data_IF_410790938011
#
_entry.id   IF_410790938011
#
_cell.length_a   1.000
_cell.length_b   1.000
_cell.length_c   1.000
_cell.angle_alpha   90.00
_cell.angle_beta   90.00
_cell.angle_gamma   90.00
#
_symmetry.space_group_name_H-M   'P 1'
#
loop_
_entity.id
_entity.type
_entity.pdbx_description
1 polymer ?
#
# COMPACT_ATOMS: atom_id res chain seq x y z
N UNK A 1 -9.86 16.18 -3.75
CA UNK A 1 -8.81 15.74 -2.64
C UNK A 1 -8.33 14.28 -4.04
N UNK A 2 -7.14 14.14 -4.29
CA UNK A 2 -6.94 13.30 -4.82
C UNK A 2 -7.31 11.90 -4.29
N UNK A 3 -7.89 10.87 -5.53
CA UNK A 3 -8.47 9.55 -5.17
C UNK A 3 -7.35 8.38 -5.02
N UNK A 4 -7.11 7.99 -3.27
CA UNK A 4 -6.65 6.64 -2.81
C UNK A 4 -7.55 5.75 -3.28
N UNK A 5 -6.57 4.58 -4.02
CA UNK A 5 -7.72 3.40 -3.97
C UNK A 5 -6.60 2.79 -3.97
N UNK A 6 -6.60 1.94 -3.01
CA UNK A 6 -6.46 -0.36 -3.28
C UNK A 6 -6.31 -0.59 -4.43
N UNK A 7 -5.17 -0.99 -5.37
CA UNK A 7 -4.91 -1.42 -6.61
C UNK A 7 -4.61 -3.08 -6.21
N UNK A 8 -4.96 -3.86 -6.61
CA UNK A 8 -4.39 -5.32 -6.51
C UNK A 8 -2.82 -5.29 -7.42
N UNK A 9 -1.69 -5.23 -6.59
CA UNK A 9 -0.64 -5.79 -7.39
C UNK A 9 0.02 -6.63 -8.40
N UNK A 10 -1.16 -7.56 -8.96
CA UNK A 10 -1.12 -8.70 -9.45
C UNK A 10 -1.57 -8.64 -10.81
N UNK A 11 -0.83 -7.86 -11.33
CA UNK A 11 -1.42 -8.16 -13.17
C UNK A 11 -0.77 -9.47 -13.46
N UNK A 12 -0.42 -10.47 -12.92
CA UNK A 12 -0.25 -11.69 -12.94
C UNK A 12 -1.32 -12.65 -12.96
N UNK A 13 -1.24 -13.65 -12.57
CA UNK A 13 -2.38 -15.01 -12.45
C UNK A 13 -3.47 -14.77 -11.68
N UNK A 14 -3.87 -13.67 -10.57
CA UNK A 14 -4.65 -13.40 -9.93
C UNK A 14 -5.87 -12.39 -11.18
N UNK A 15 -5.39 -11.57 -11.51
CA UNK A 15 -5.96 -11.00 -12.68
C UNK A 15 -6.59 -11.49 -13.83
N UNK A 16 -5.51 -12.10 -14.55
CA UNK A 16 -6.41 -13.27 -15.49
C UNK A 16 -7.47 -13.86 -14.68
N UNK A 17 -7.38 -14.76 -13.65
CA UNK A 17 -8.53 -15.37 -12.67
C UNK A 17 -9.67 -14.35 -12.46
N UNK A 18 -9.38 -13.02 -12.20
CA UNK A 18 -10.34 -12.57 -11.80
C UNK A 18 -10.83 -11.56 -13.31
N UNK A 19 -10.28 -11.80 -14.36
CA UNK A 19 -10.66 -10.99 -15.82
C UNK A 19 -11.52 -12.15 -16.26
N UNK A 20 -11.74 -13.56 -16.10
CA UNK A 20 -12.14 -14.66 -16.31
C UNK A 20 -13.89 -14.44 -15.79
N UNK A 21 -14.00 -13.26 -14.72
CA UNK A 21 -15.41 -12.79 -14.20
C UNK A 21 -15.89 -12.22 -15.31
N UNK A 22 -15.52 -11.50 -16.46
CA UNK A 22 -15.67 -10.51 -17.51
C UNK A 22 -16.67 -11.26 -18.37
N UNK A 23 -17.53 -11.07 -18.54
CA UNK A 23 -18.97 -11.74 -19.67
C UNK A 23 -18.11 -11.79 -21.12
N UNK A 24 -16.75 -11.26 -21.20
CA UNK A 24 -15.80 -11.50 -22.62
C UNK A 24 -15.62 -12.93 -22.68
N UNK A 25 -15.83 -13.97 -23.38
CA UNK A 25 -16.04 -15.08 -23.43
C UNK A 25 -14.00 -14.88 -24.12
N UNK A 26 -13.86 -13.80 -24.42
CA UNK A 26 -12.33 -14.00 -24.77
C UNK A 26 -11.44 -13.85 -23.66
N UNK A 27 -11.64 -13.67 -22.84
CA UNK A 27 -10.70 -13.12 -21.58
C UNK A 27 -11.09 -14.94 -20.53
N UNK A 28 -11.72 -15.61 -21.25
CA UNK A 28 -11.48 -16.93 -20.32
C UNK A 28 -10.54 -17.71 -20.85
N UNK A 29 -10.10 -17.96 -19.61
CA UNK A 29 -8.56 -19.00 -19.98
C UNK A 29 -9.01 -20.28 -20.11
N UNK A 30 -9.26 -20.92 -20.88
CA UNK A 30 -10.40 -22.68 -20.91
C UNK A 30 -9.36 -23.32 -20.09
N UNK A 31 -8.12 -22.85 -19.42
CA UNK A 31 -7.95 -23.35 -17.73
C UNK A 31 -9.04 -23.14 -16.72
N UNK A 32 -9.17 -22.61 -16.51
CA UNK A 32 -10.33 -22.03 -15.65
C UNK A 32 -11.66 -21.86 -15.80
N UNK A 33 -12.83 -22.97 -16.20
CA UNK A 33 -14.14 -23.15 -16.66
C UNK A 33 -15.05 -22.35 -15.87
N UNK A 34 -14.29 -21.74 -14.45
CA UNK A 34 -15.39 -20.81 -13.49
C UNK A 34 -15.41 -19.70 -13.30
N UNK A 35 -15.59 -19.00 -12.95
CA UNK A 35 -15.36 -17.44 -13.28
C UNK A 35 -15.79 -17.04 -11.40
N UNK A 36 -15.49 -17.76 -10.68
CA UNK A 36 -15.57 -17.89 -8.90
C UNK A 36 -14.30 -18.39 -8.36
N UNK A 37 -13.74 -17.88 -7.64
CA UNK A 37 -12.54 -18.36 -6.17
C UNK A 37 -13.09 -18.27 -5.26
N UNK A 38 -13.30 -19.49 -4.11
CA UNK A 38 -13.22 -19.54 -3.13
C UNK A 38 -12.08 -19.35 -2.43
N UNK A 39 -12.04 -18.38 -1.50
CA UNK A 39 -11.25 -17.91 -0.77
C UNK A 39 -11.00 -19.08 0.30
N UNK A 40 -9.63 -19.36 0.40
CA UNK A 40 -9.22 -20.11 1.95
C UNK A 40 -9.12 -18.96 2.80
N UNK A 41 -9.12 -20.03 4.23
CA UNK A 41 -8.89 -18.82 5.77
C UNK A 41 -7.69 -18.66 5.67
N UNK A 42 -7.58 -16.77 4.85
CA UNK A 42 -6.34 -16.39 5.12
C UNK A 42 -4.87 -16.62 4.44
N UNK A 43 -3.96 -16.20 4.82
CA UNK A 43 -2.67 -16.17 3.94
C UNK A 43 -1.83 -16.24 4.87
N UNK A 44 -0.09 -16.53 4.31
CA UNK A 44 0.72 -16.83 5.18
C UNK A 44 2.16 -16.10 4.35
N UNK A 45 3.18 -15.51 5.18
CA UNK A 45 4.44 -14.66 4.90
C UNK A 45 5.13 -15.50 5.27
N UNK A 46 5.90 -16.10 4.15
CA UNK A 46 6.83 -17.38 4.43
C UNK A 46 8.22 -16.39 3.49
N UNK A 47 9.06 -16.10 4.11
CA UNK A 47 10.17 -15.44 3.41
C UNK A 47 10.00 -14.01 3.07
N UNK A 48 10.32 -13.83 1.70
CA UNK A 48 10.03 -13.11 0.81
C UNK A 48 8.62 -12.78 0.16
N UNK A 49 7.87 -14.08 0.21
CA UNK A 49 6.72 -14.45 -0.59
C UNK A 49 5.69 -14.18 0.53
N UNK A 50 4.46 -13.81 -0.27
CA UNK A 50 3.03 -13.79 0.95
C UNK A 50 2.04 -15.07 0.00
N UNK A 51 1.66 -15.99 0.42
CA UNK A 51 1.16 -17.19 0.18
C UNK A 51 -0.51 -16.77 0.85
N UNK A 52 -1.21 -17.11 -0.63
CA UNK A 52 -3.04 -16.90 -0.77
C UNK A 52 -3.67 -18.19 -1.22
N UNK A 53 -4.18 -18.97 -0.39
CA UNK A 53 -4.71 -20.21 -0.72
C UNK A 53 -6.18 -19.78 -0.97
N UNK A 54 -6.95 -20.66 -2.28
CA UNK A 54 -7.97 -20.58 -2.85
C UNK A 54 -8.53 -21.47 -3.72
N UNK A 55 -9.40 -21.32 -3.82
CA UNK A 55 -10.23 -23.03 -4.68
C UNK A 55 -11.04 -22.66 -6.16
N UNK A 56 -11.17 -23.03 -7.27
CA UNK A 56 -12.12 -22.70 -8.26
C UNK A 56 -13.39 -23.13 -7.84
N UNK A 57 -14.64 -22.46 -7.93
CA UNK A 57 -15.77 -22.59 -7.35
C UNK A 57 -16.90 -22.89 -9.11
N UNK A 58 -17.68 -23.47 -9.02
CA UNK A 58 -18.33 -24.38 -8.20
C UNK A 58 -18.19 -25.85 -8.68
N UNK A 59 -17.91 -26.03 -9.60
CA UNK A 59 -18.04 -27.29 -10.75
C UNK A 59 -16.90 -28.01 -10.66
N UNK A 60 -15.78 -27.91 -9.71
CA UNK A 60 -14.54 -28.46 -9.90
C UNK A 60 -13.78 -28.63 -8.28
N UNK A 61 -14.95 -28.27 -7.30
CA UNK A 61 -14.23 -28.19 -6.18
C UNK A 61 -13.61 -29.62 -5.65
N UNK A 62 -13.67 -30.68 -6.16
CA UNK A 62 -13.01 -31.74 -6.32
C UNK A 62 -11.62 -31.53 -6.50
N UNK A 63 -10.87 -30.34 -7.36
CA UNK A 63 -9.28 -30.26 -7.57
C UNK A 63 -8.74 -29.90 -7.15
N UNK A 64 -8.93 -29.80 -5.27
CA UNK A 64 -8.00 -29.34 -4.31
C UNK A 64 -8.16 -28.04 -3.78
N UNK A 65 -6.93 -27.73 -3.21
CA UNK A 65 -6.69 -26.11 -2.86
C UNK A 65 -5.53 -26.08 -3.84
N UNK A 66 -5.22 -24.62 -4.27
CA UNK A 66 -4.84 -24.09 -5.35
C UNK A 66 -3.75 -22.56 -4.18
N UNK A 67 -2.07 -22.41 -4.60
CA UNK A 67 -1.59 -21.48 -4.07
C UNK A 67 -1.18 -20.48 -5.01
N UNK A 68 -1.91 -19.12 -4.92
CA UNK A 68 -1.07 -17.87 -5.43
C UNK A 68 -0.20 -17.96 -4.45
N UNK A 69 0.63 -16.87 -5.12
CA UNK A 69 2.45 -16.07 -4.33
C UNK A 69 2.30 -14.85 -4.72
N UNK A 70 2.91 -14.01 -4.28
CA UNK A 70 3.63 -12.71 -4.27
C UNK A 70 4.42 -12.22 -3.85
N UNK A 71 5.23 -11.38 -4.08
CA UNK A 71 5.89 -10.70 -3.10
C UNK A 71 5.72 -10.68 -1.68
N UNK A 72 6.17 -10.36 -0.76
CA UNK A 72 5.83 -10.01 0.70
C UNK A 72 5.14 -8.81 0.48
N UNK A 73 3.63 -9.34 1.47
CA UNK A 73 2.64 -8.07 1.23
C UNK A 73 2.27 -6.76 0.14
N UNK A 74 2.47 -7.80 -0.97
CA UNK A 74 2.75 -7.27 -2.36
C UNK A 74 1.51 -7.37 -2.90
N UNK A 75 0.38 -8.16 -2.33
CA UNK A 75 -1.06 -8.26 -3.07
C UNK A 75 -1.83 -6.69 -2.91
N UNK A 76 -1.69 -5.57 -2.78
CA UNK A 76 -2.08 -4.61 -2.93
C UNK A 76 -1.27 -3.09 -2.84
N UNK A 77 -1.65 -2.09 -3.23
CA UNK A 77 -0.90 -0.95 -3.40
C UNK A 77 -1.66 0.34 -2.97
N UNK A 78 -0.95 1.38 -2.04
CA UNK A 78 -2.08 2.56 -2.26
C UNK A 78 -1.02 3.31 -3.32
N UNK A 79 -1.90 4.02 -4.42
CA UNK A 79 -1.11 4.82 -4.95
C UNK A 79 -1.98 6.02 -5.61
N UNK A 80 -1.38 7.51 -6.00
CA UNK A 80 -2.45 7.93 -6.25
C UNK A 80 -3.07 7.96 -7.88
N UNK A 81 -4.14 8.17 -7.39
CA UNK A 81 -5.07 7.95 -8.66
C UNK A 81 -5.29 9.88 -9.85
N UNK A 82 -3.94 9.77 -10.73
CA UNK A 82 -4.30 10.32 -11.77
C UNK A 82 -5.94 10.64 -12.45
N UNK A 83 -6.23 11.68 -11.81
CA UNK A 83 -8.04 12.32 -12.21
C UNK A 83 -7.35 12.80 -13.56
N UNK A 84 -7.76 12.46 -14.81
CA UNK A 84 -7.66 12.97 -16.42
C UNK A 84 -7.92 14.63 -15.99
N UNK A 85 -7.06 15.62 -16.33
CA UNK A 85 -7.19 17.33 -16.40
C UNK A 85 -8.52 17.75 -17.26
N UNK A 86 -9.72 16.91 -17.63
CA UNK A 86 -11.00 16.79 -18.25
C UNK A 86 -12.21 17.13 -17.11
N UNK A 87 -11.44 17.09 -15.86
CA UNK A 87 -12.30 17.22 -14.65
C UNK A 87 -12.63 18.98 -14.41
N UNK A 88 -12.91 19.67 -15.09
CA UNK A 88 -12.75 21.50 -15.43
C UNK A 88 -13.50 22.37 -14.34
N UNK A 89 -14.18 21.41 -12.91
CA UNK A 89 -14.84 21.52 -11.87
C UNK A 89 -14.44 21.59 -10.77
N UNK A 90 -13.05 21.21 -10.73
CA UNK A 90 -12.42 21.05 -9.13
C UNK A 90 -11.93 22.59 -9.04
N UNK A 91 -12.25 23.54 -8.47
CA UNK A 91 -11.27 24.57 -8.03
C UNK A 91 -9.97 24.50 -7.45
N UNK A 92 -9.09 25.55 -8.21
CA UNK A 92 -7.72 25.14 -7.76
C UNK A 92 -7.31 25.09 -6.89
N UNK A 93 -8.22 25.79 -5.73
CA UNK A 93 -7.68 25.89 -4.57
C UNK A 93 -7.32 24.80 -4.04
N UNK A 94 -8.18 23.23 -4.15
CA UNK A 94 -8.01 21.92 -3.67
C UNK A 94 -6.77 21.51 -3.84
N UNK A 95 -5.71 22.09 -4.53
CA UNK A 95 -4.34 21.54 -5.60
C UNK A 95 -3.21 22.16 -5.00
N UNK A 96 -3.60 22.71 -3.39
CA UNK A 96 -2.55 23.37 -2.81
C UNK A 96 -2.10 22.04 -1.44
N UNK A 97 -2.81 21.03 -1.24
CA UNK A 97 -2.69 19.86 -0.22
C UNK A 97 -1.78 18.83 -1.10
N UNK A 98 -0.42 18.39 -0.82
CA UNK A 98 0.14 16.99 -1.50
C UNK A 98 -0.40 15.90 -0.78
N UNK A 99 -0.46 15.31 -1.82
CA UNK A 99 -1.50 14.13 -2.09
C UNK A 99 -1.13 12.96 -0.59
N UNK A 100 -2.07 12.69 0.33
CA UNK A 100 -1.00 11.93 1.72
C UNK A 100 -2.48 11.27 1.78
N UNK A 101 -1.83 10.31 2.69
CA UNK A 101 -3.05 9.30 3.67
C UNK A 101 -2.48 9.38 4.70
N UNK A 102 -3.48 9.21 5.91
CA UNK A 102 -3.16 9.13 7.66
C UNK A 102 -3.45 7.84 8.16
N UNK A 103 -3.22 7.09 8.61
CA UNK A 103 -3.62 5.88 9.18
C UNK A 103 -4.61 5.95 10.40
N UNK A 104 -5.57 4.88 10.91
CA UNK A 104 -6.00 5.27 12.39
C UNK A 104 -4.88 5.49 13.31
N UNK A 105 -5.65 6.16 14.27
CA UNK A 105 -4.63 5.83 14.98
C UNK A 105 -3.66 4.74 16.19
N UNK A 106 -2.56 4.75 16.30
CA UNK A 106 -1.97 3.32 16.62
C UNK A 106 -1.26 3.83 18.14
N UNK A 107 -1.22 2.97 18.99
CA UNK A 107 -0.84 3.03 20.55
C UNK A 107 0.20 1.72 20.72
N UNK A 108 1.32 2.94 20.94
CA UNK A 108 2.68 2.33 20.81
C UNK A 108 2.98 1.23 22.03
N UNK A 109 2.04 1.82 23.15
CA UNK A 109 2.27 1.27 24.78
C UNK A 109 3.69 2.01 25.26
N UNK A 110 3.98 2.85 25.12
CA UNK A 110 5.20 3.94 25.14
C UNK A 110 6.43 2.95 25.09
N UNK A 111 6.29 2.03 23.93
CA UNK A 111 7.37 1.39 23.52
C UNK A 111 8.08 1.80 22.18
N UNK A 112 9.06 2.23 22.66
CA UNK A 112 9.58 2.58 20.92
C UNK A 112 9.66 1.79 20.03
N UNK A 113 9.21 2.23 18.48
CA UNK A 113 9.01 1.63 17.36
C UNK A 113 10.01 1.99 15.95
N UNK A 114 10.65 1.21 15.38
CA UNK A 114 10.98 1.44 14.32
C UNK A 114 10.05 1.48 12.94
N UNK A 115 9.84 2.62 12.11
CA UNK A 115 8.89 2.61 10.67
C UNK A 115 10.13 1.97 9.66
N UNK A 116 9.02 1.04 8.78
CA UNK A 116 9.54 1.05 7.40
C UNK A 116 8.90 0.61 6.48
N UNK A 117 8.84 1.05 5.33
CA UNK A 117 7.63 0.76 4.26
C UNK A 117 8.21 -0.31 3.01
N UNK A 118 7.53 -0.95 2.33
CA UNK A 118 7.10 -1.84 0.94
C UNK A 118 6.63 -0.93 0.35
N UNK A 119 7.71 -0.23 -0.42
CA UNK A 119 7.45 0.58 -1.56
C UNK A 119 7.83 0.50 -2.84
N UNK A 120 7.83 0.58 -4.40
CA UNK A 120 7.95 1.00 -5.06
C UNK A 120 7.64 2.14 -6.05
N UNK A 121 8.29 2.43 -7.16
CA UNK A 121 8.19 3.30 -8.04
C UNK A 121 8.91 5.21 -7.47
N UNK A 122 9.62 4.50 -5.98
CA UNK A 122 10.93 5.79 -5.99
C UNK A 122 11.69 5.96 -7.11
N UNK A 123 11.86 7.22 -7.01
CA UNK A 123 12.64 8.20 -8.48
C UNK A 123 13.12 9.68 -7.82
N UNK A 124 14.50 10.19 -8.55
CA UNK A 124 14.07 11.52 -8.57
C UNK A 124 12.96 12.45 -8.86
N UNK A 125 11.92 11.61 -9.72
CA UNK A 125 10.57 12.35 -9.53
C UNK A 125 9.60 12.02 -9.06
N UNK A 126 9.31 10.48 -8.35
CA UNK A 126 8.81 10.27 -7.34
C UNK A 126 9.25 9.63 -6.06
N UNK A 127 8.79 10.99 -4.92
CA UNK A 127 8.97 10.41 -3.68
C UNK A 127 7.95 10.23 -2.70
N UNK A 128 8.05 10.19 -1.50
CA UNK A 128 7.16 9.95 -0.28
C UNK A 128 8.32 11.00 1.09
N UNK A 129 7.25 11.56 1.58
CA UNK A 129 7.99 11.73 3.33
C UNK A 129 6.76 11.39 4.05
N UNK A 130 7.37 11.25 5.33
CA UNK A 130 6.27 10.15 6.81
C UNK A 130 6.39 11.28 7.85
N UNK A 131 5.33 11.28 8.43
CA UNK A 131 5.27 12.46 9.48
C UNK A 131 4.44 11.80 10.53
N UNK A 132 4.77 12.10 11.69
CA UNK A 132 3.98 11.41 12.61
C UNK A 132 3.17 12.70 13.92
N UNK A 133 1.89 11.87 13.53
CA UNK A 133 0.95 13.17 13.71
C UNK A 133 0.30 13.01 15.59
N UNK A 134 0.30 13.22 16.32
CA UNK A 134 -0.94 12.72 17.47
C UNK A 134 -2.43 12.77 16.99
N UNK A 135 -3.36 12.68 18.06
CA UNK A 135 -4.44 12.54 17.65
C UNK A 135 -5.48 13.42 17.13
N UNK A 136 -4.51 14.66 17.25
CA UNK A 136 -5.50 15.54 16.85
C UNK A 136 -5.01 16.38 15.50
N UNK A 137 -4.63 14.95 14.81
CA UNK A 137 -3.83 15.63 13.57
C UNK A 137 -2.18 16.68 13.68
N UNK A 138 -1.82 16.61 14.70
CA UNK A 138 -1.06 17.75 14.79
C UNK A 138 0.43 17.01 14.87
N UNK A 139 1.32 17.53 13.85
CA UNK A 139 2.79 16.77 14.03
C UNK A 139 3.58 17.11 14.82
N UNK A 140 4.00 16.03 15.22
CA UNK A 140 5.06 15.70 16.68
C UNK A 140 6.09 16.08 16.02
N UNK A 141 6.81 17.51 16.71
CA UNK A 141 8.27 17.85 16.56
C UNK A 141 9.18 17.00 16.51
N UNK A 142 10.26 16.96 15.60
CA UNK A 142 11.14 16.03 15.24
C UNK A 142 10.84 14.80 14.57
N UNK A 143 9.51 14.72 13.87
CA UNK A 143 8.92 13.65 13.46
C UNK A 143 8.16 13.82 11.99
N UNK A 144 8.55 15.56 11.77
CA UNK A 144 7.56 16.20 10.77
C UNK A 144 8.17 15.54 9.22
N UNK A 145 7.38 16.11 8.60
CA UNK A 145 7.21 15.51 6.98
C UNK A 145 8.95 16.21 6.65
N UNK A 146 9.28 17.53 7.36
CA UNK A 146 10.41 17.61 6.99
C UNK A 146 12.05 17.33 7.32
N UNK A 147 11.73 17.25 8.15
CA UNK A 147 12.54 16.03 9.34
C UNK A 147 12.89 14.55 8.75
N UNK A 148 11.83 14.15 8.05
CA UNK A 148 11.71 13.10 7.64
C UNK A 148 12.71 12.84 6.06
N UNK A 149 13.73 11.83 6.68
CA UNK A 149 14.96 11.47 5.57
C UNK A 149 14.08 10.40 4.37
N UNK A 150 14.02 10.85 3.47
CA UNK A 150 13.09 10.10 2.33
C UNK A 150 14.14 8.69 2.30
N UNK A 151 12.99 8.13 1.75
CA UNK A 151 13.61 6.39 1.33
C UNK A 151 14.53 6.90 -0.35
N UNK A 152 15.24 6.17 -0.46
CA UNK A 152 15.95 6.53 -1.25
C UNK A 152 15.62 5.33 -2.66
N UNK A 153 15.63 4.53 -1.80
CA UNK A 153 15.36 3.46 -3.01
C UNK A 153 13.97 2.65 -2.75
N UNK A 154 13.81 1.89 -3.76
CA UNK A 154 12.46 0.79 -3.63
C UNK A 154 12.67 -0.83 -2.85
N UNK A 155 11.63 -0.89 -2.21
CA UNK A 155 12.21 -2.29 -1.89
C UNK A 155 11.56 -2.63 -0.70
N UNK A 156 11.00 -4.29 0.02
CA UNK A 156 10.47 -4.58 1.00
C UNK A 156 10.35 -4.11 2.32
N UNK A 157 11.62 -3.89 2.62
CA UNK A 157 11.60 -3.15 3.68
C UNK A 157 12.53 -2.18 3.93
N UNK A 158 12.00 -0.77 3.52
CA UNK A 158 12.70 0.88 3.52
C UNK A 158 13.15 0.97 4.82
N UNK A 159 14.01 1.51 5.55
CA UNK A 159 13.51 2.27 6.87
C UNK A 159 13.11 3.56 6.58
N UNK A 160 12.18 3.97 7.86
CA UNK A 160 11.90 5.85 7.68
C UNK A 160 13.18 6.36 8.96
N UNK A 161 13.38 7.66 8.54
CA UNK A 161 14.16 8.09 9.74
C UNK A 161 13.58 9.83 9.84
N UNK A 162 13.95 10.43 10.64
CA UNK A 162 14.04 11.65 10.99
C UNK A 162 14.77 12.36 11.34
N UNK A 163 15.48 13.06 10.78
CA UNK A 163 17.02 13.54 10.82
C UNK A 163 17.87 12.36 11.52
N UNK A 164 18.27 12.69 12.45
CA UNK A 164 19.34 11.57 13.83
C UNK A 164 18.44 10.47 14.01
N UNK A 165 17.21 10.71 13.76
CA UNK A 165 16.02 9.76 14.69
C UNK A 165 15.57 8.60 13.91
N UNK A 166 16.06 7.42 14.38
CA UNK A 166 15.57 5.98 13.75
C UNK A 166 14.26 5.33 14.63
N UNK A 167 13.82 6.28 15.48
CA UNK A 167 12.67 5.12 16.12
C UNK A 167 11.64 6.06 17.09
N UNK A 168 10.43 5.74 16.61
CA UNK A 168 9.74 6.33 17.47
C UNK A 168 9.53 5.94 18.92
N UNK A 169 10.15 7.37 19.47
CA UNK A 169 10.36 6.89 20.49
C UNK A 169 9.91 7.94 21.58
N UNK A 170 9.20 7.88 23.08
CA UNK A 170 8.43 9.22 24.13
C UNK A 170 7.21 9.03 23.81
N UNK A 171 6.48 8.96 22.90
CA UNK A 171 4.91 8.93 22.38
C UNK A 171 4.35 9.27 23.63
N UNK A 172 3.09 9.76 23.82
CA UNK A 172 2.59 10.15 24.89
C UNK A 172 0.91 10.00 24.20
N UNK A 173 0.66 9.00 24.15
CA UNK A 173 -0.66 8.30 23.80
C UNK A 173 -0.54 7.98 22.26
N UNK A 174 -1.67 7.42 21.56
CA UNK A 174 -1.76 6.85 20.39
C UNK A 174 -1.24 8.31 19.26
N UNK A 175 -0.49 7.43 18.32
CA UNK A 175 0.09 7.95 16.87
C UNK A 175 -0.44 7.76 15.71
N UNK A 176 -0.46 8.58 14.43
CA UNK A 176 -0.49 8.48 13.38
C UNK A 176 0.71 8.70 12.34
N UNK A 177 0.24 8.33 11.60
CA UNK A 177 1.44 7.76 10.29
C UNK A 177 0.75 8.53 9.51
N UNK A 178 1.39 9.42 8.91
CA UNK A 178 1.04 10.70 7.86
C UNK A 178 2.08 10.21 6.75
N UNK A 179 1.56 9.76 5.54
CA UNK A 179 2.64 9.74 3.95
C UNK A 179 2.07 10.69 3.01
N UNK A 180 3.08 11.06 3.02
CA UNK A 180 2.80 12.42 1.59
C UNK A 180 3.49 11.89 0.33
N UNK A 181 3.03 11.89 -0.95
CA UNK A 181 3.15 11.63 -2.10
C UNK A 181 3.80 12.68 -2.64
N UNK A 182 5.26 13.05 -3.32
CA UNK A 182 5.36 13.90 -3.73
C UNK A 182 6.53 14.06 -4.98
N UNK A 183 6.60 15.36 -5.70
CA UNK A 183 7.52 15.25 -6.81
C UNK A 183 6.19 15.66 -8.00
N UNK A 184 7.00 15.56 -9.05
CA UNK A 184 6.35 15.62 -10.52
C UNK A 184 5.53 14.60 -11.00
N UNK A 185 5.71 13.13 -10.53
CA UNK A 185 4.98 12.39 -10.72
C UNK A 185 5.05 11.15 -9.91
N UNK A 186 4.36 11.64 -8.98
CA UNK A 186 3.89 10.80 -7.05
C UNK A 186 3.20 10.16 -8.06
N UNK A 187 2.28 9.82 -8.64
CA UNK A 187 1.49 8.24 -9.81
C UNK A 187 2.18 7.29 -9.60
N UNK A 188 3.70 7.44 -9.51
CA UNK A 188 4.48 6.02 -10.25
C UNK A 188 4.21 5.39 -8.48
N UNK A 189 4.57 6.18 -7.51
CA UNK A 189 4.82 5.44 -6.02
C UNK A 189 3.50 4.30 -5.79
N UNK A 190 4.14 3.48 -5.45
CA UNK A 190 3.32 2.48 -4.91
C UNK A 190 3.80 2.18 -3.96
N UNK A 191 2.81 2.40 -2.51
CA UNK A 191 3.00 1.95 -1.09
C UNK A 191 1.72 0.59 -1.11
N UNK A 192 3.18 -0.83 -0.63
CA UNK A 192 2.15 -1.79 -0.85
C UNK A 192 2.35 -2.06 1.26
N UNK A 193 3.02 -1.36 1.87
CA UNK A 193 2.67 -1.98 3.79
C UNK A 193 4.07 -0.66 4.22
N UNK A 194 3.32 -0.51 5.55
CA UNK A 194 3.94 0.02 6.60
C UNK A 194 4.25 -1.00 7.85
N UNK A 195 5.65 -0.75 7.87
CA UNK A 195 6.00 -1.57 9.44
C UNK A 195 6.24 -1.10 10.39
N UNK A 196 5.37 -1.27 11.56
CA UNK A 196 5.92 -1.07 13.16
C UNK A 196 6.65 -1.81 13.23
N UNK A 197 8.00 -1.92 13.94
CA UNK A 197 9.05 -2.98 14.46
C UNK A 197 9.38 -2.36 16.27
N UNK A 198 8.65 -3.32 17.10
CA UNK A 198 9.48 -2.90 18.27
C UNK A 198 10.73 -3.48 18.77
#
# INVERSE_FOLDING_TARGET
LPDFRIVPAAENNWTQEVAAWSDDEQLLDETLPVACLMQGQGFENIGDESLFWYTPWPEHASDGIRVATWERDRMGYFSIFSIPKTHVFLDNSLTETKPHFISSPIDLEGEPARVAMNIDGLSEHSKVSVEIQNERFEPIPGYTAEDCTEPIESGLRKEVRWGEQEVLGGMKGPVRIRVNFEGIRPEDVKLFAIYLTK
#
